data_IF_863902233685
#
_entry.id   IF_863902233685
#
_cell.length_a   1.000
_cell.length_b   1.000
_cell.length_c   1.000
_cell.angle_alpha   90.00
_cell.angle_beta   90.00
_cell.angle_gamma   90.00
#
_symmetry.space_group_name_H-M   'P 1'
#
loop_
_entity.id
_entity.type
_entity.pdbx_description
1 polymer ?
#
# COMPACT_ATOMS: atom_id res chain seq x y z
N UNK A 1 -35.84 38.88 -6.30
CA UNK A 1 -36.44 38.27 -5.86
C UNK A 1 -35.00 37.29 -5.34
N UNK A 2 -34.69 37.56 -4.54
CA UNK A 2 -34.28 36.78 -2.81
C UNK A 2 -34.08 35.32 -3.12
N UNK A 3 -33.34 34.34 -2.36
CA UNK A 3 -32.71 34.68 -1.01
C UNK A 3 -31.50 34.46 -1.24
N UNK A 4 -30.89 34.36 -0.27
CA UNK A 4 -29.73 34.10 0.97
C UNK A 4 -28.70 32.32 1.10
N UNK A 5 -27.71 33.00 1.14
CA UNK A 5 -26.79 32.95 1.82
C UNK A 5 -27.36 31.60 2.89
N UNK A 6 -26.44 30.87 2.73
CA UNK A 6 -25.59 29.63 4.05
C UNK A 6 -24.45 29.31 4.00
N UNK A 7 -23.34 30.65 4.42
CA UNK A 7 -22.46 30.15 4.87
C UNK A 7 -22.09 29.59 6.11
N UNK A 8 -21.90 27.66 5.34
CA UNK A 8 -21.11 27.11 6.99
C UNK A 8 -20.13 27.56 7.39
N UNK A 9 -20.12 28.13 9.01
CA UNK A 9 -19.40 28.29 9.71
C UNK A 9 -18.67 26.91 10.30
N UNK A 10 -17.67 26.52 9.51
CA UNK A 10 -17.08 25.36 10.20
C UNK A 10 -15.90 25.42 11.27
N UNK A 11 -16.57 25.77 13.09
CA UNK A 11 -15.67 25.76 13.98
C UNK A 11 -14.59 24.66 13.84
N UNK A 12 -13.35 25.10 14.35
CA UNK A 12 -12.29 23.92 14.36
C UNK A 12 -12.32 22.68 15.25
N UNK A 13 -12.92 21.94 15.04
CA UNK A 13 -13.52 20.57 15.65
C UNK A 13 -12.23 20.19 15.97
N UNK A 14 -11.94 19.70 17.91
CA UNK A 14 -10.85 18.86 18.29
C UNK A 14 -10.71 17.45 17.23
N UNK A 15 -9.58 16.79 17.21
CA UNK A 15 -9.25 15.87 16.36
C UNK A 15 -9.92 14.44 16.87
N UNK A 16 -11.29 14.41 16.06
CA UNK A 16 -12.21 13.56 16.94
C UNK A 16 -11.39 11.92 16.26
N UNK A 17 -10.88 11.08 17.19
CA UNK A 17 -10.35 9.85 17.00
C UNK A 17 -11.24 8.94 15.59
N UNK A 18 -12.35 9.74 14.59
CA UNK A 18 -13.27 8.90 14.11
C UNK A 18 -12.42 7.82 13.17
N UNK A 19 -12.77 6.69 13.05
CA UNK A 19 -12.01 5.70 12.17
C UNK A 19 -12.71 6.39 10.36
N UNK A 20 -11.98 6.57 9.80
CA UNK A 20 -12.20 6.73 8.55
C UNK A 20 -12.64 5.65 7.37
N UNK A 21 -13.36 4.99 6.70
CA UNK A 21 -13.67 3.89 5.99
C UNK A 21 -13.09 4.14 4.93
N UNK A 22 -12.23 2.66 4.69
CA UNK A 22 -11.39 2.77 3.44
C UNK A 22 -11.82 1.86 2.35
N UNK A 23 -11.40 2.68 1.19
CA UNK A 23 -12.56 2.20 0.21
C UNK A 23 -11.81 0.89 -0.50
N UNK A 24 -12.10 -0.03 -0.24
CA UNK A 24 -11.54 -1.61 0.04
C UNK A 24 -11.45 -1.80 -1.99
N UNK A 25 -12.36 -1.85 -2.38
CA UNK A 25 -12.49 -2.17 -3.77
C UNK A 25 -11.42 -1.50 -4.69
N UNK A 26 -11.30 -0.20 -4.47
CA UNK A 26 -10.37 0.81 -5.04
C UNK A 26 -9.21 0.64 -4.74
N UNK A 27 -8.82 0.50 -3.78
CA UNK A 27 -7.44 -0.02 -3.04
C UNK A 27 -6.81 -0.92 -3.16
N UNK A 28 -7.96 -2.04 -3.81
CA UNK A 28 -7.44 -3.95 -3.72
C UNK A 28 -7.24 -3.44 -5.70
N UNK A 29 -8.12 -2.78 -5.99
CA UNK A 29 -7.55 -2.85 -7.70
C UNK A 29 -6.31 -1.81 -7.98
N UNK A 30 -5.77 -0.49 -6.75
CA UNK A 30 -4.82 0.04 -7.27
C UNK A 30 -3.85 -0.76 -6.99
N UNK A 31 -3.88 -1.35 -6.14
CA UNK A 31 -2.50 -2.51 -5.58
C UNK A 31 -2.30 -3.65 -6.37
N UNK A 32 -3.75 -4.30 -6.83
CA UNK A 32 -3.59 -5.03 -7.91
C UNK A 32 -2.89 -4.86 -9.28
N UNK A 33 -3.22 -3.67 -9.38
CA UNK A 33 -2.18 -3.77 -10.65
C UNK A 33 -0.96 -3.20 -10.65
N UNK A 34 -0.35 -2.32 -9.51
CA UNK A 34 0.72 -2.59 -9.10
C UNK A 34 1.41 -4.03 -8.91
N UNK A 35 0.82 -4.89 -8.24
CA UNK A 35 0.87 -5.89 -8.60
C UNK A 35 1.18 -6.81 -10.17
N UNK A 36 0.43 -6.35 -10.96
CA UNK A 36 0.38 -6.86 -12.20
C UNK A 36 1.43 -5.84 -13.15
N UNK A 37 2.06 -5.15 -12.47
CA UNK A 37 3.45 -4.21 -12.95
C UNK A 37 4.40 -5.30 -13.43
N UNK A 38 4.51 -5.69 -11.79
CA UNK A 38 5.79 -6.46 -11.50
C UNK A 38 5.36 -8.12 -12.24
N UNK A 39 4.58 -8.41 -12.16
CA UNK A 39 4.12 -9.20 -12.40
C UNK A 39 4.34 -9.43 -13.99
N UNK A 40 4.47 -8.38 -14.84
CA UNK A 40 4.93 -8.38 -16.09
C UNK A 40 6.40 -8.03 -16.41
N UNK A 41 7.15 -7.67 -15.53
CA UNK A 41 8.46 -7.49 -15.25
C UNK A 41 9.04 -8.58 -15.36
N UNK A 42 8.65 -9.40 -14.17
CA UNK A 42 8.73 -10.76 -13.93
C UNK A 42 8.32 -11.71 -15.13
N UNK A 43 7.38 -11.61 -15.45
CA UNK A 43 6.83 -12.18 -17.20
C UNK A 43 7.81 -12.03 -18.40
N UNK A 44 8.33 -10.83 -18.56
CA UNK A 44 9.15 -10.38 -19.27
C UNK A 44 10.44 -11.67 -19.35
N UNK A 45 10.96 -11.49 -18.26
CA UNK A 45 12.58 -11.85 -17.67
C UNK A 45 12.36 -13.08 -18.02
N UNK A 46 11.45 -14.07 -17.58
CA UNK A 46 11.00 -15.46 -17.85
C UNK A 46 10.87 -16.12 -19.12
N UNK A 47 10.10 -15.23 -20.04
CA UNK A 47 10.02 -15.20 -21.48
C UNK A 47 11.48 -14.68 -22.10
N UNK A 48 12.54 -14.02 -21.84
CA UNK A 48 13.66 -13.73 -22.31
C UNK A 48 14.53 -14.76 -22.02
N UNK A 49 14.68 -15.14 -20.38
CA UNK A 49 15.47 -16.47 -20.56
C UNK A 49 14.82 -17.92 -20.81
N UNK A 50 13.58 -17.84 -20.92
CA UNK A 50 13.05 -19.36 -21.39
C UNK A 50 13.77 -19.94 -22.25
N UNK A 51 14.43 -21.19 -22.53
CA UNK A 51 14.71 -21.60 -24.00
C UNK A 51 13.54 -22.04 -24.83
N UNK A 52 12.90 -21.07 -25.80
CA UNK A 52 11.91 -21.04 -26.60
C UNK A 52 11.95 -20.24 -28.00
N UNK A 53 11.73 -20.86 -28.84
CA UNK A 53 11.99 -20.10 -30.52
C UNK A 53 10.68 -19.04 -30.77
N UNK A 54 10.06 -18.60 -29.77
CA UNK A 54 9.31 -17.66 -29.99
C UNK A 54 9.25 -15.97 -29.60
N UNK A 55 8.82 -15.18 -30.25
CA UNK A 55 8.98 -13.41 -30.19
C UNK A 55 8.41 -12.99 -28.84
N UNK A 56 8.58 -11.78 -29.02
CA UNK A 56 8.22 -10.69 -27.84
C UNK A 56 6.71 -10.74 -26.92
N UNK A 57 6.30 -11.16 -27.89
CA UNK A 57 4.26 -11.83 -27.67
C UNK A 57 4.45 -13.05 -26.74
N UNK A 58 5.12 -13.61 -26.46
CA UNK A 58 5.37 -14.90 -25.06
C UNK A 58 5.47 -14.72 -23.62
N UNK A 59 5.69 -13.05 -23.33
CA UNK A 59 5.37 -12.90 -21.93
C UNK A 59 3.80 -12.74 -22.10
N UNK A 60 3.01 -12.08 -22.33
CA UNK A 60 1.56 -12.20 -22.41
C UNK A 60 0.88 -13.14 -22.55
N UNK A 61 1.38 -14.40 -23.12
CA UNK A 61 0.52 -15.63 -23.73
C UNK A 61 1.00 -16.99 -23.11
N UNK A 62 2.38 -17.41 -22.89
CA UNK A 62 3.25 -17.92 -22.25
C UNK A 62 3.47 -18.36 -20.77
N UNK A 63 3.79 -17.16 -20.33
CA UNK A 63 4.16 -16.58 -18.79
C UNK A 63 3.59 -15.60 -18.33
N UNK A 64 2.69 -15.20 -19.11
CA UNK A 64 1.13 -14.25 -18.66
C UNK A 64 0.53 -14.61 -17.20
N UNK A 65 0.45 -16.08 -17.13
CA UNK A 65 0.05 -16.64 -15.68
C UNK A 65 0.91 -15.68 -14.41
N UNK A 66 2.18 -15.41 -14.73
CA UNK A 66 2.74 -14.88 -13.68
C UNK A 66 2.13 -13.24 -13.25
N UNK A 67 1.78 -12.60 -14.32
CA UNK A 67 1.32 -11.20 -14.48
C UNK A 67 -0.37 -11.23 -13.72
N UNK A 68 -1.00 -12.02 -13.84
CA UNK A 68 -1.96 -12.58 -12.83
C UNK A 68 -2.00 -12.85 -11.31
N UNK A 69 -1.19 -13.73 -11.10
CA UNK A 69 -1.11 -14.19 -9.57
C UNK A 69 0.07 -12.87 -8.95
N UNK A 70 0.71 -12.21 -9.38
CA UNK A 70 1.17 -11.06 -9.22
C UNK A 70 -0.12 -9.80 -8.64
N UNK A 71 -0.89 -9.81 -9.82
CA UNK A 71 -1.77 -8.68 -9.40
C UNK A 71 -3.02 -9.39 -8.55
N UNK A 72 -3.30 -10.73 -8.49
CA UNK A 72 -4.50 -10.99 -7.47
C UNK A 72 -3.60 -11.06 -6.08
N UNK A 73 -1.98 -11.17 -6.13
CA UNK A 73 -1.41 -10.90 -4.59
C UNK A 73 -1.70 -9.70 -3.97
N UNK A 74 -1.35 -9.02 -4.79
CA UNK A 74 -1.78 -7.74 -4.18
C UNK A 74 -2.77 -7.06 -4.45
N UNK A 75 -4.48 -7.67 -4.70
CA UNK A 75 -5.32 -7.00 -4.72
C UNK A 75 -6.07 -7.82 -3.56
N UNK A 76 -5.45 -9.29 -3.41
CA UNK A 76 -5.91 -9.99 -1.90
C UNK A 76 -5.57 -9.36 -0.77
N UNK A 77 -4.16 -8.88 -0.86
CA UNK A 77 -3.52 -8.09 0.74
C UNK A 77 -4.09 -6.60 0.92
N UNK A 78 -4.09 -5.89 -0.24
CA UNK A 78 -5.15 -4.52 -0.28
C UNK A 78 -6.73 -4.82 0.12
N UNK A 79 -6.71 -5.78 -0.52
CA UNK A 79 -8.73 -6.32 0.05
C UNK A 79 -8.63 -6.30 1.47
N UNK A 80 -7.78 -7.51 1.97
CA UNK A 80 -7.51 -8.31 3.20
C UNK A 80 -7.44 -6.97 4.24
N UNK A 81 -6.44 -6.60 4.17
CA UNK A 81 -5.71 -4.83 4.96
C UNK A 81 -7.10 -3.97 5.11
N UNK A 82 -7.51 -3.80 3.85
CA UNK A 82 -9.06 -3.13 4.52
C UNK A 82 -10.00 -3.62 5.14
N UNK A 83 -10.56 -4.69 4.76
CA UNK A 83 -11.11 -5.26 5.13
C UNK A 83 -11.22 -5.52 7.07
N UNK A 84 -9.78 -5.80 7.26
CA UNK A 84 -9.75 -6.00 8.29
C UNK A 84 -9.79 -4.84 9.20
N UNK A 85 -9.27 -3.71 8.58
CA UNK A 85 -9.05 -2.57 9.01
C UNK A 85 -10.74 -1.33 9.30
N UNK A 86 -11.39 -1.59 8.23
CA UNK A 86 -12.53 -1.73 8.24
C UNK A 86 -13.56 -2.50 9.38
N UNK A 87 -13.26 -3.47 9.30
CA UNK A 87 -14.17 -4.94 10.60
C UNK A 87 -13.48 -4.05 12.12
N UNK A 88 -12.35 -3.96 12.51
CA UNK A 88 -11.52 -3.10 13.44
C UNK A 88 -11.59 -1.75 13.36
N UNK A 89 -12.35 -1.19 13.12
CA UNK A 89 -12.35 0.21 12.70
C UNK A 89 -10.67 1.03 13.65
N UNK A 90 -9.78 0.04 13.41
CA UNK A 90 -8.45 0.74 13.71
C UNK A 90 -7.84 0.14 13.07
N UNK A 91 -6.43 1.19 12.62
CA UNK A 91 -5.30 1.22 12.24
C UNK A 91 -4.06 0.76 12.16
N UNK A 92 -3.71 -0.47 12.67
CA UNK A 92 -2.60 -1.43 13.19
C UNK A 92 -1.86 -1.96 12.57
N UNK A 93 -0.65 -2.82 12.89
CA UNK A 93 0.20 -3.76 12.12
C UNK A 93 -0.45 -4.75 11.90
N UNK A 94 -1.49 -5.39 12.25
CA UNK A 94 -2.54 -6.68 12.63
C UNK A 94 -3.30 -6.80 11.20
N UNK A 95 -3.84 -5.52 10.62
CA UNK A 95 -4.19 -5.46 9.45
C UNK A 95 -3.30 -5.84 8.37
N UNK A 96 -1.78 -5.21 8.22
CA UNK A 96 -1.32 -5.64 7.46
C UNK A 96 -0.30 -7.24 6.95
N UNK A 97 -0.28 -7.55 8.24
CA UNK A 97 -0.12 -8.93 8.59
C UNK A 97 -0.72 -9.70 8.01
N UNK A 98 -2.39 -9.45 8.82
CA UNK A 98 -3.08 -9.98 7.53
C UNK A 98 -3.59 -10.65 5.87
N UNK A 99 -3.06 -9.14 5.67
CA UNK A 99 -3.17 -9.29 4.32
C UNK A 99 -1.92 -9.45 3.46
N UNK A 100 -0.56 -9.83 4.42
CA UNK A 100 0.70 -10.59 4.29
C UNK A 100 0.11 -12.00 3.92
N UNK A 101 -0.04 -12.71 5.27
CA UNK A 101 -0.55 -13.78 5.42
C UNK A 101 -1.60 -14.20 4.09
N UNK A 102 -3.01 -13.71 3.83
CA UNK A 102 -3.67 -13.48 2.85
C UNK A 102 -2.66 -13.71 1.32
N UNK A 103 -2.09 -12.92 1.21
CA UNK A 103 -1.69 -12.59 -0.25
C UNK A 103 -0.68 -13.85 -0.29
N UNK A 104 0.15 -14.56 0.97
CA UNK A 104 0.98 -15.65 0.82
C UNK A 104 0.41 -16.67 0.76
N UNK A 105 -0.97 -17.04 1.48
CA UNK A 105 -1.19 -17.89 1.08
C UNK A 105 -2.09 -18.32 -0.46
N UNK A 106 -2.35 -16.93 -0.85
CA UNK A 106 -2.67 -17.40 -2.19
C UNK A 106 -1.96 -17.57 -3.36
N UNK A 107 -0.39 -17.27 -3.19
CA UNK A 107 0.75 -17.80 -3.66
C UNK A 107 0.82 -18.70 -3.65
N UNK A 108 0.96 -19.89 -2.27
CA UNK A 108 0.98 -21.00 -2.19
C UNK A 108 0.05 -21.90 -2.87
N UNK A 109 -1.11 -21.52 -3.05
CA UNK A 109 -2.21 -22.26 -3.46
C UNK A 109 -1.82 -22.38 -5.25
N UNK A 110 -0.81 -21.15 -5.72
CA UNK A 110 -0.42 -21.37 -7.00
C UNK A 110 0.69 -22.79 -7.20
N UNK A 111 0.75 -23.68 -6.07
CA UNK A 111 1.92 -24.94 -5.99
C UNK A 111 0.82 -26.01 -6.25
N UNK A 112 -0.21 -26.00 -5.94
CA UNK A 112 -1.50 -27.14 -5.39
C UNK A 112 -1.08 -27.57 -4.22
N UNK A 113 -0.16 -26.86 -2.99
CA UNK A 113 0.04 -27.77 -2.13
C UNK A 113 -0.50 -27.05 -0.61
N UNK A 114 -1.06 -27.50 0.00
CA UNK A 114 -1.71 -27.11 1.69
C UNK A 114 -0.71 -26.29 2.65
N UNK A 115 0.27 -27.38 2.51
CA UNK A 115 1.41 -26.98 3.48
C UNK A 115 2.18 -25.62 3.09
N UNK A 116 2.12 -25.69 1.65
CA UNK A 116 3.06 -24.46 0.66
C UNK A 116 2.38 -23.32 1.31
N UNK A 117 0.92 -23.57 1.48
CA UNK A 117 0.21 -22.28 1.14
C UNK A 117 0.09 -21.80 2.70
N UNK A 118 0.11 -22.55 4.11
CA UNK A 118 0.00 -22.15 5.42
C UNK A 118 1.66 -21.64 5.44
N UNK A 119 2.46 -22.31 4.90
CA UNK A 119 4.15 -21.87 5.29
C UNK A 119 4.30 -20.50 4.43
N UNK A 120 3.71 -20.34 3.22
CA UNK A 120 3.87 -19.28 2.64
C UNK A 120 2.90 -18.09 3.30
N UNK A 121 1.83 -18.19 4.07
CA UNK A 121 1.64 -17.16 4.93
C UNK A 121 2.24 -17.15 6.12
N UNK A 122 2.66 -17.87 6.77
CA UNK A 122 3.50 -17.51 7.93
C UNK A 122 4.84 -16.58 7.51
N UNK A 123 5.27 -16.87 6.45
CA UNK A 123 6.35 -16.18 5.88
C UNK A 123 5.94 -14.85 4.99
N UNK A 124 5.23 -14.69 4.48
CA UNK A 124 4.95 -13.75 4.28
C UNK A 124 4.05 -12.54 5.19
N UNK A 125 3.46 -12.99 6.04
CA UNK A 125 2.72 -12.34 6.64
C UNK A 125 3.66 -11.90 8.01
N UNK A 126 5.09 -12.69 8.26
CA UNK A 126 6.21 -12.46 9.03
C UNK A 126 6.94 -10.98 8.58
N UNK A 127 7.08 -11.12 7.28
CA UNK A 127 7.89 -11.10 6.09
C UNK A 127 7.51 -8.94 6.27
N UNK A 128 5.77 -8.78 6.08
CA UNK A 128 5.43 -7.76 5.97
C UNK A 128 5.40 -6.85 7.85
N UNK A 129 4.94 -7.81 8.64
CA UNK A 129 4.61 -7.56 10.11
C UNK A 129 6.17 -6.97 10.67
N UNK A 130 7.23 -7.50 9.93
CA UNK A 130 8.89 -7.60 10.46
C UNK A 130 9.11 -5.75 10.22
N UNK A 131 8.52 -5.87 8.94
CA UNK A 131 9.01 -4.54 7.59
C UNK A 131 8.44 -3.10 9.21
N UNK A 132 7.02 -4.17 8.95
CA UNK A 132 6.49 -2.42 9.93
C UNK A 132 6.77 -2.31 11.11
N UNK A 133 7.46 -3.31 12.25
CA UNK A 133 8.33 -2.91 13.19
C UNK A 133 9.21 -2.41 12.70
N UNK A 134 9.87 -2.47 11.61
CA UNK A 134 10.73 -1.86 11.33
C UNK A 134 10.69 0.07 11.17
N UNK A 135 9.27 0.38 10.82
CA UNK A 135 9.08 1.52 11.15
C UNK A 135 8.64 2.22 9.87
N UNK A 136 8.43 1.04 8.69
CA UNK A 136 7.66 1.70 7.12
C UNK A 136 9.39 2.49 6.44
N UNK A 137 10.12 2.80 7.31
CA UNK A 137 11.72 3.89 6.53
C UNK A 137 11.83 3.42 5.27
N UNK A 138 11.76 1.98 4.82
CA UNK A 138 12.28 1.02 4.30
C UNK A 138 11.58 2.00 2.39
N UNK A 139 9.83 1.96 2.52
CA UNK A 139 8.79 2.37 1.64
C UNK A 139 9.42 4.20 1.32
N UNK A 140 10.36 4.60 2.21
CA UNK A 140 10.08 6.34 1.99
C UNK A 140 8.81 6.82 2.56
N UNK A 141 8.94 7.26 4.05
CA UNK A 141 7.35 8.22 4.25
C UNK A 141 7.25 9.14 3.43
N UNK A 142 5.64 9.11 2.46
CA UNK A 142 5.69 10.41 1.57
C UNK A 142 5.24 11.56 2.11
N UNK A 143 4.73 11.19 3.58
CA UNK A 143 4.69 12.37 4.80
C UNK A 143 5.61 13.70 5.22
N UNK A 144 7.18 13.19 5.57
CA UNK A 144 8.10 14.00 5.15
C UNK A 144 7.96 15.08 3.50
N UNK A 145 7.12 16.03 3.83
CA UNK A 145 7.23 17.17 2.70
C UNK A 145 8.33 17.46 2.66
N UNK A 146 8.78 17.57 1.64
CA UNK A 146 10.07 17.72 0.95
C UNK A 146 10.42 19.50 1.28
N UNK A 147 9.89 19.79 1.67
CA UNK A 147 10.08 21.22 2.97
C UNK A 147 10.39 21.14 4.22
N UNK A 148 9.65 19.91 5.09
CA UNK A 148 10.10 19.55 6.17
C UNK A 148 11.70 19.26 6.49
N UNK A 149 11.49 18.03 5.46
CA UNK A 149 12.72 17.17 4.88
C UNK A 149 13.89 18.56 5.13
N UNK A 150 13.98 19.68 4.04
CA UNK A 150 14.34 20.82 3.85
C UNK A 150 14.90 21.37 5.26
N UNK A 151 14.00 21.91 5.87
CA UNK A 151 13.95 22.28 7.57
C UNK A 151 14.73 21.69 8.51
N UNK A 152 14.79 20.40 8.35
CA UNK A 152 15.81 19.56 8.98
C UNK A 152 16.94 19.48 8.85
N UNK A 153 17.44 19.54 7.60
CA UNK A 153 18.63 19.14 7.23
C UNK A 153 19.27 20.79 7.11
N UNK A 154 18.60 21.92 7.06
CA UNK A 154 19.10 23.45 6.79
C UNK A 154 18.64 24.67 8.17
N UNK A 155 19.35 24.69 9.17
CA UNK A 155 19.56 25.31 10.27
C UNK A 155 18.69 26.25 10.26
N UNK A 156 17.52 26.77 10.78
CA UNK A 156 16.64 27.70 10.97
C UNK A 156 16.78 28.63 11.28
N UNK A 157 16.93 29.92 10.82
CA UNK A 157 17.51 31.28 11.48
C UNK A 157 16.43 31.76 12.50
N UNK A 158 17.27 32.03 13.82
CA UNK A 158 16.44 32.27 15.07
C UNK A 158 15.76 33.61 14.58
N UNK A 159 13.99 33.41 15.19
CA UNK A 159 12.87 34.25 15.38
C UNK A 159 13.98 35.74 15.31
N UNK A 160 13.94 36.58 14.70
CA UNK A 160 13.84 38.42 14.88
C UNK A 160 13.43 38.56 16.09
N UNK A 161 13.67 39.53 17.32
CA UNK A 161 12.76 39.72 18.18
C UNK A 161 11.48 40.80 17.90
N UNK A 162 11.76 41.22 16.35
CA UNK A 162 11.00 42.17 15.73
C UNK A 162 9.32 41.78 15.52
N UNK A 163 9.40 40.83 15.91
CA UNK A 163 8.11 40.22 15.16
C UNK A 163 6.75 40.03 16.41
N UNK A 164 6.90 40.76 17.34
CA UNK A 164 6.45 40.55 19.23
C UNK A 164 5.67 41.73 19.12
N UNK A 165 5.44 42.76 18.49
CA UNK A 165 5.42 43.90 18.33
C UNK A 165 4.19 43.87 17.27
N UNK A 166 2.74 43.99 17.46
CA UNK A 166 1.58 44.72 16.71
C UNK A 166 0.35 43.67 16.87
N UNK A 167 -0.53 44.11 17.97
CA UNK A 167 -2.00 43.57 18.38
C UNK A 167 -2.23 42.22 18.28
#
# INVERSE_FOLDING_TARGET
>A
MAEAHQLHSSTPAEPDTTYEERPSLRYAAAVGLQGAGIGAVVSAVQNALGTHSKGAAGFFTRTGGTIGIFAAMGATYALTEAAVANQRQKEDSLNTVAGGCAAGFLAGIRSHSIPAAVASCAVLGAAVGAAEYGGRKIAGSTEDSKEERRKRFFKQPKPSPAAQTEE
#
